data_IF_379426204757
#
_entry.id   IF_379426204757
#
_cell.length_a   1.000
_cell.length_b   1.000
_cell.length_c   1.000
_cell.angle_alpha   90.00
_cell.angle_beta   90.00
_cell.angle_gamma   90.00
#
_symmetry.space_group_name_H-M   'P 1'
#
loop_
_entity.id
_entity.type
_entity.pdbx_description
1 polymer ?
#
# COMPACT_ATOMS: atom_id res chain seq x y z
N UNK A 1 -28.49 8.36 83.37
CA UNK A 1 -29.54 8.55 82.06
C UNK A 1 -29.43 8.85 80.69
N UNK A 2 -29.35 7.42 79.87
CA UNK A 2 -28.62 7.97 78.54
C UNK A 2 -29.61 8.28 77.13
N UNK A 3 -28.96 9.00 76.10
CA UNK A 3 -29.43 9.60 75.01
C UNK A 3 -30.46 10.45 74.48
N UNK A 4 -30.01 11.66 74.66
CA UNK A 4 -30.58 12.21 73.91
C UNK A 4 -29.51 13.52 72.61
N UNK A 5 -28.85 12.42 72.28
CA UNK A 5 -28.04 13.00 71.09
C UNK A 5 -28.11 12.23 69.70
N UNK A 6 -29.07 10.97 69.45
CA UNK A 6 -29.37 10.58 68.15
C UNK A 6 -30.77 11.40 67.82
N UNK A 7 -31.08 12.44 67.18
CA UNK A 7 -32.15 12.60 66.31
C UNK A 7 -31.60 13.98 65.38
N UNK A 8 -30.86 14.38 65.13
CA UNK A 8 -30.17 15.78 64.22
C UNK A 8 -29.41 15.49 63.18
N UNK A 9 -29.24 14.15 63.17
CA UNK A 9 -28.08 13.15 62.21
C UNK A 9 -29.10 12.79 60.87
N UNK A 10 -30.11 12.72 60.91
CA UNK A 10 -30.90 11.99 60.07
C UNK A 10 -31.77 13.09 58.94
N UNK A 11 -31.40 14.06 59.26
CA UNK A 11 -32.60 14.74 58.55
C UNK A 11 -31.77 15.67 57.32
N UNK A 12 -30.56 16.07 57.61
CA UNK A 12 -29.43 16.49 56.76
C UNK A 12 -29.08 15.34 55.62
N UNK A 13 -29.27 14.05 55.34
CA UNK A 13 -29.09 13.15 54.66
C UNK A 13 -30.11 13.12 53.48
N UNK A 14 -31.28 13.67 53.37
CA UNK A 14 -32.48 13.58 52.50
C UNK A 14 -32.99 14.95 51.61
N UNK A 15 -31.53 16.21 52.13
CA UNK A 15 -31.90 17.10 51.07
C UNK A 15 -31.09 17.54 50.42
N UNK A 16 -30.26 16.35 50.26
CA UNK A 16 -29.19 16.82 49.23
C UNK A 16 -28.73 15.37 47.66
N UNK A 17 -29.96 15.17 48.02
CA UNK A 17 -30.16 13.73 46.87
C UNK A 17 -30.79 14.81 46.07
N UNK A 18 -31.52 15.48 46.08
CA UNK A 18 -32.84 15.87 44.82
C UNK A 18 -32.66 16.82 43.37
N UNK A 19 -31.15 16.81 43.56
CA UNK A 19 -31.30 17.74 42.50
C UNK A 19 -30.39 17.35 41.14
N UNK A 20 -30.32 15.60 40.90
CA UNK A 20 -29.78 14.77 40.46
C UNK A 20 -30.84 14.50 39.41
N UNK A 21 -32.80 14.49 39.74
CA UNK A 21 -33.43 14.03 38.15
C UNK A 21 -34.20 15.25 37.51
N UNK A 22 -33.20 16.45 37.48
CA UNK A 22 -33.75 17.33 36.71
C UNK A 22 -32.83 16.95 35.05
N UNK A 23 -33.21 15.16 34.53
CA UNK A 23 -32.65 14.95 33.30
C UNK A 23 -32.73 16.21 32.46
N UNK A 24 -31.96 16.59 31.51
CA UNK A 24 -32.63 17.48 30.05
C UNK A 24 -32.72 17.01 29.27
N UNK A 25 -33.91 17.05 29.03
CA UNK A 25 -34.49 16.09 27.61
C UNK A 25 -34.17 17.27 26.43
N UNK A 26 -33.10 16.89 26.20
CA UNK A 26 -32.72 17.34 24.61
C UNK A 26 -32.36 16.29 23.85
N UNK A 27 -33.51 15.92 22.71
CA UNK A 27 -33.75 15.19 21.77
C UNK A 27 -32.43 15.64 20.95
N UNK A 28 -31.13 15.34 21.25
CA UNK A 28 -30.70 15.70 19.90
C UNK A 28 -30.53 14.57 19.03
N UNK A 29 -31.20 15.20 17.57
CA UNK A 29 -30.98 14.28 17.00
C UNK A 29 -29.22 13.54 16.86
N UNK A 30 -29.48 12.28 16.76
CA UNK A 30 -28.01 11.76 16.59
C UNK A 30 -27.62 12.31 14.90
N UNK A 31 -26.86 12.92 14.74
CA UNK A 31 -26.66 12.95 13.47
C UNK A 31 -25.59 12.16 13.17
N UNK A 32 -25.86 11.44 11.71
CA UNK A 32 -25.00 10.34 11.39
C UNK A 32 -23.31 10.86 11.43
N UNK A 33 -22.64 10.48 12.35
CA UNK A 33 -21.17 10.82 12.75
C UNK A 33 -20.64 9.87 11.29
N UNK A 34 -20.42 9.87 10.45
CA UNK A 34 -19.37 8.98 9.42
C UNK A 34 -17.90 8.93 9.66
N UNK A 35 -17.28 8.10 10.55
CA UNK A 35 -15.80 8.73 10.70
C UNK A 35 -15.33 8.14 9.02
N UNK A 36 -14.81 9.62 8.95
CA UNK A 36 -14.40 9.92 7.59
C UNK A 36 -13.00 9.90 6.85
N UNK A 37 -12.40 8.77 6.71
CA UNK A 37 -11.00 8.54 6.85
C UNK A 37 -10.34 9.50 5.25
N UNK A 38 -10.52 10.16 5.33
CA UNK A 38 -10.34 11.28 3.88
C UNK A 38 -8.81 11.42 4.11
N UNK A 39 -7.82 10.83 4.46
CA UNK A 39 -6.14 10.92 4.21
C UNK A 39 -5.92 10.49 3.74
N UNK A 40 -5.36 9.89 2.69
CA UNK A 40 -4.45 9.13 1.92
C UNK A 40 -2.95 9.33 2.32
N UNK A 41 -2.50 8.76 3.29
CA UNK A 41 -1.32 8.93 3.56
C UNK A 41 -0.34 7.69 2.79
N UNK A 42 -1.35 6.79 1.86
CA UNK A 42 0.22 5.76 1.70
C UNK A 42 0.13 6.21 0.23
N UNK A 43 0.06 7.17 -0.40
CA UNK A 43 0.71 7.69 -2.11
C UNK A 43 2.28 7.81 -1.74
N UNK A 44 2.37 7.00 -2.46
CA UNK A 44 3.97 7.42 -2.52
C UNK A 44 4.00 8.14 -3.64
N UNK A 45 5.21 8.80 -4.10
CA UNK A 45 5.61 10.12 -5.19
C UNK A 45 6.30 9.16 -6.67
N UNK A 46 5.52 7.85 -6.82
CA UNK A 46 5.41 7.28 -7.84
C UNK A 46 5.15 7.33 -9.01
N UNK A 47 4.16 8.67 -9.45
CA UNK A 47 3.46 9.73 -10.03
C UNK A 47 4.55 10.31 -10.60
N UNK A 48 5.16 10.79 -10.15
CA UNK A 48 6.47 11.91 -10.72
C UNK A 48 7.77 11.03 -10.84
N UNK A 49 8.19 10.29 -10.75
CA UNK A 49 8.78 8.74 -11.19
C UNK A 49 8.21 7.92 -12.52
N UNK A 50 7.42 7.48 -12.90
CA UNK A 50 6.48 7.05 -13.82
C UNK A 50 7.46 7.41 -15.42
N UNK A 51 7.31 8.24 -15.64
CA UNK A 51 8.61 8.46 -16.86
C UNK A 51 10.10 8.02 -16.51
N UNK A 52 10.83 7.61 -15.17
CA UNK A 52 11.99 7.56 -15.27
C UNK A 52 12.37 6.24 -16.08
N UNK A 53 11.54 4.90 -16.34
CA UNK A 53 11.88 3.94 -16.85
C UNK A 53 10.75 3.58 -18.06
N UNK A 54 10.87 3.79 -19.34
CA UNK A 54 10.32 3.44 -20.47
C UNK A 54 10.89 1.89 -20.67
N UNK A 55 10.20 1.01 -21.46
CA UNK A 55 10.12 0.67 -22.03
C UNK A 55 11.01 0.60 -23.48
N UNK A 56 12.32 -0.25 -23.94
CA UNK A 56 12.77 0.09 -25.35
C UNK A 56 12.09 -0.30 -26.58
N UNK A 57 10.91 -0.86 -26.17
CA UNK A 57 9.99 -0.95 -27.29
C UNK A 57 8.61 -1.72 -26.91
N UNK A 58 7.66 -1.06 -27.32
CA UNK A 58 6.26 -0.99 -26.70
C UNK A 58 5.71 -2.75 -26.87
N UNK A 59 6.23 -2.86 -27.94
CA UNK A 59 6.10 -4.41 -28.59
C UNK A 59 7.23 -5.20 -28.66
N UNK A 60 8.16 -6.31 -27.82
CA UNK A 60 9.62 -6.91 -27.88
C UNK A 60 9.07 -8.28 -28.95
N UNK A 61 7.82 -8.37 -29.25
CA UNK A 61 7.65 -9.74 -30.30
C UNK A 61 8.68 -9.74 -31.70
N UNK A 62 8.85 -8.63 -31.81
CA UNK A 62 10.09 -8.72 -33.18
C UNK A 62 10.90 -8.37 -32.61
N UNK A 63 11.86 -8.04 -31.27
CA UNK A 63 12.90 -8.17 -31.15
C UNK A 63 13.45 -9.85 -30.37
N UNK A 64 12.25 -10.98 -30.15
CA UNK A 64 12.39 -11.74 -29.17
C UNK A 64 12.78 -13.04 -30.87
N UNK A 65 12.30 -12.35 -32.21
CA UNK A 65 12.51 -13.16 -33.08
C UNK A 65 13.61 -12.78 -34.21
N UNK A 66 13.87 -11.78 -33.91
CA UNK A 66 15.24 -10.80 -35.16
C UNK A 66 15.97 -10.58 -34.45
N UNK A 67 16.68 -10.34 -33.27
CA UNK A 67 17.65 -10.15 -32.94
C UNK A 67 18.63 -11.12 -32.28
N UNK A 68 19.25 -11.53 -33.51
CA UNK A 68 20.49 -12.39 -32.88
C UNK A 68 21.66 -12.90 -31.96
N UNK A 69 21.85 -11.28 -31.86
CA UNK A 69 22.40 -10.60 -30.56
C UNK A 69 21.95 -11.33 -29.63
N UNK A 70 20.95 -10.38 -29.21
CA UNK A 70 20.49 -11.01 -27.79
C UNK A 70 20.22 -12.47 -27.72
N UNK A 71 19.51 -13.35 -28.52
CA UNK A 71 19.02 -14.61 -28.66
C UNK A 71 19.87 -15.65 -28.14
N UNK A 72 21.12 -15.13 -28.91
CA UNK A 72 22.48 -15.98 -28.48
C UNK A 72 22.43 -16.20 -26.91
N UNK A 73 22.94 -15.29 -26.67
CA UNK A 73 23.42 -14.66 -25.50
C UNK A 73 22.25 -14.98 -23.93
N UNK A 74 20.93 -14.46 -24.11
CA UNK A 74 19.77 -14.28 -23.42
C UNK A 74 18.59 -15.46 -23.44
N UNK A 75 17.71 -15.67 -22.65
CA UNK A 75 16.87 -16.30 -22.21
C UNK A 75 15.61 -15.45 -22.75
N UNK A 76 14.36 -15.79 -23.56
CA UNK A 76 13.06 -14.82 -23.93
C UNK A 76 12.75 -13.81 -22.46
N UNK A 77 12.85 -14.53 -21.43
CA UNK A 77 12.17 -14.26 -20.13
C UNK A 77 13.11 -12.80 -19.51
N UNK A 78 14.46 -13.32 -19.92
CA UNK A 78 15.79 -11.69 -19.86
C UNK A 78 15.74 -10.50 -20.57
N UNK A 79 15.19 -11.06 -22.28
CA UNK A 79 14.75 -9.97 -22.95
C UNK A 79 14.15 -9.58 -23.02
N UNK A 80 12.95 -10.09 -22.48
CA UNK A 80 11.59 -9.27 -22.08
C UNK A 80 11.75 -8.13 -21.12
N UNK A 81 12.42 -8.58 -19.91
CA UNK A 81 12.67 -8.17 -18.99
C UNK A 81 13.34 -7.09 -18.90
N UNK A 82 14.77 -7.21 -19.56
CA UNK A 82 15.67 -6.10 -20.43
C UNK A 82 14.69 -5.26 -21.18
N UNK A 83 13.88 -5.25 -21.85
CA UNK A 83 12.99 -4.59 -22.67
C UNK A 83 11.75 -3.40 -21.79
N UNK A 84 11.85 -4.35 -21.04
CA UNK A 84 10.93 -3.03 -20.30
C UNK A 84 11.15 -2.58 -19.28
N UNK A 85 12.68 -3.01 -18.84
CA UNK A 85 13.48 -1.88 -17.70
C UNK A 85 14.41 -0.93 -18.85
N UNK A 86 13.83 -0.99 -20.42
CA UNK A 86 15.19 0.22 -21.07
C UNK A 86 16.36 -0.35 -21.27
N UNK A 87 17.09 -1.52 -20.80
CA UNK A 87 17.86 -2.19 -20.78
C UNK A 87 18.86 -2.60 -21.94
N UNK A 88 17.59 -2.50 -23.29
CA UNK A 88 17.93 -3.44 -24.32
C UNK A 88 19.14 -2.32 -25.19
N UNK A 89 19.37 -1.42 -25.52
CA UNK A 89 20.32 -0.30 -26.23
C UNK A 89 21.34 -0.47 -25.60
N UNK A 90 21.99 -0.26 -24.33
CA UNK A 90 23.47 -0.49 -23.39
C UNK A 90 23.36 -1.82 -23.21
N UNK A 91 22.37 -2.40 -23.61
CA UNK A 91 23.06 -4.06 -23.18
C UNK A 91 24.02 -4.60 -24.40
N UNK A 92 23.11 -4.02 -26.03
CA UNK A 92 23.34 -4.20 -27.31
C UNK A 92 24.79 -3.42 -27.48
N UNK A 93 25.12 -2.21 -26.89
CA UNK A 93 26.14 -1.66 -27.04
C UNK A 93 27.49 -2.38 -26.76
N UNK A 94 26.99 -2.59 -24.99
CA UNK A 94 28.50 -3.26 -24.60
C UNK A 94 28.88 -4.43 -25.16
N UNK A 95 27.87 -5.56 -26.00
CA UNK A 95 27.81 -6.96 -26.73
C UNK A 95 28.87 -6.13 -28.04
N UNK A 96 28.37 -5.50 -28.24
CA UNK A 96 29.19 -4.83 -29.64
C UNK A 96 30.88 -4.30 -29.01
N UNK A 97 30.60 -3.65 -28.00
CA UNK A 97 31.97 -3.53 -27.70
C UNK A 97 32.96 -4.55 -27.24
N UNK A 98 32.43 -5.64 -26.69
CA UNK A 98 33.41 -7.14 -26.64
C UNK A 98 33.40 -7.65 -27.94
N UNK A 99 32.93 -7.46 -28.29
CA UNK A 99 33.37 -8.02 -29.91
C UNK A 99 34.21 -6.65 -30.71
N UNK A 100 35.11 -5.86 -30.51
CA UNK A 100 35.42 -4.74 -31.19
C UNK A 100 36.58 -4.93 -30.29
N UNK A 101 38.11 -3.93 -31.13
CA UNK A 101 39.49 -4.25 -30.68
C UNK A 101 39.41 -4.08 -28.97
N UNK A 102 40.57 -4.76 -28.57
CA UNK A 102 40.55 -4.80 -26.85
C UNK A 102 40.89 -3.68 -26.17
N UNK A 103 41.51 -2.59 -27.18
CA UNK A 103 41.46 -0.79 -26.76
C UNK A 103 39.88 -0.26 -26.55
N UNK A 104 38.75 -0.75 -27.36
CA UNK A 104 37.60 -0.30 -27.44
C UNK A 104 36.56 -0.53 -26.32
N UNK A 105 37.04 -2.07 -25.82
CA UNK A 105 36.27 -2.64 -24.25
C UNK A 105 37.42 -1.87 -23.41
N UNK A 106 38.39 -1.76 -23.13
CA UNK A 106 38.76 -1.00 -22.11
C UNK A 106 38.56 0.39 -21.84
N UNK A 107 37.99 1.14 -22.82
CA UNK A 107 37.88 2.65 -22.50
C UNK A 107 36.28 2.67 -22.45
N UNK A 108 35.27 1.78 -23.02
CA UNK A 108 33.96 2.03 -23.01
C UNK A 108 33.08 1.04 -22.10
N UNK A 109 33.70 0.12 -21.77
CA UNK A 109 33.42 -0.83 -20.99
C UNK A 109 32.78 -0.47 -19.81
N UNK A 110 33.61 0.09 -18.99
CA UNK A 110 33.12 0.18 -17.68
C UNK A 110 31.97 1.24 -17.18
N UNK A 111 32.19 2.33 -18.43
CA UNK A 111 30.99 3.64 -18.09
C UNK A 111 29.71 2.77 -18.97
N UNK A 112 29.40 1.38 -19.29
CA UNK A 112 28.12 0.95 -20.13
C UNK A 112 28.26 -0.12 -18.76
N UNK A 113 28.96 -0.87 -18.07
CA UNK A 113 28.29 -1.54 -16.83
C UNK A 113 27.90 -0.38 -15.71
N UNK A 114 28.30 0.61 -15.67
CA UNK A 114 27.78 1.60 -14.73
C UNK A 114 26.67 1.93 -15.00
N UNK A 115 26.05 2.16 -16.02
CA UNK A 115 24.76 2.41 -16.92
C UNK A 115 24.13 1.07 -16.08
N UNK A 116 24.27 0.10 -16.66
CA UNK A 116 23.60 -1.28 -16.39
C UNK A 116 23.31 -1.18 -14.42
N UNK A 117 24.32 -0.65 -14.10
CA UNK A 117 24.10 -0.46 -12.41
C UNK A 117 22.74 0.36 -12.06
N UNK A 118 23.00 1.06 -12.52
CA UNK A 118 22.01 2.17 -12.59
C UNK A 118 21.11 2.41 -12.30
N UNK A 119 21.09 1.64 -13.90
CA UNK A 119 19.09 1.28 -14.15
C UNK A 119 18.81 0.24 -13.23
N UNK A 120 19.93 -0.94 -13.08
CA UNK A 120 18.55 -1.45 -12.09
C UNK A 120 18.74 -1.68 -10.37
N UNK A 121 19.08 -0.33 -9.52
CA UNK A 121 19.32 0.37 -8.60
C UNK A 121 17.48 1.18 -9.10
N UNK A 122 17.56 1.79 -10.10
CA UNK A 122 16.31 2.62 -10.08
C UNK A 122 15.00 1.53 -10.25
N UNK A 123 15.21 0.47 -11.25
CA UNK A 123 14.37 -0.49 -11.34
C UNK A 123 13.94 -1.13 -9.61
N UNK A 124 15.07 -1.51 -9.01
CA UNK A 124 14.62 -1.78 -7.62
C UNK A 124 13.80 -1.14 -6.64
N UNK A 125 14.49 0.58 -7.06
CA UNK A 125 13.56 1.75 -6.06
C UNK A 125 12.59 1.52 -6.14
N UNK A 126 11.86 1.34 -7.68
CA UNK A 126 10.37 1.50 -8.25
C UNK A 126 9.76 0.53 -7.36
N UNK A 127 10.06 -0.50 -7.21
CA UNK A 127 9.44 -1.59 -7.22
C UNK A 127 9.65 -1.40 -5.63
N UNK A 128 10.51 -1.42 -4.83
CA UNK A 128 9.82 -1.27 -3.22
C UNK A 128 9.00 -0.46 -3.06
N UNK A 129 9.01 1.07 -3.57
CA UNK A 129 8.09 2.13 -3.35
C UNK A 129 6.86 1.49 -3.84
N UNK A 130 6.48 0.86 -4.78
CA UNK A 130 4.89 0.40 -5.06
C UNK A 130 4.68 -0.61 -4.19
N UNK A 131 5.43 -1.90 -3.60
CA UNK A 131 5.31 -2.73 -2.62
C UNK A 131 5.21 -1.90 -1.18
N UNK A 132 5.66 -0.77 -1.07
CA UNK A 132 5.74 -0.10 -0.06
C UNK A 132 3.99 0.70 -0.06
N UNK A 133 3.66 1.04 -1.00
CA UNK A 133 2.43 1.38 -1.04
C UNK A 133 1.46 0.60 -1.25
N UNK A 134 1.65 -0.55 -1.70
CA UNK A 134 0.13 -1.49 -1.73
C UNK A 134 0.47 -2.21 0.05
N UNK A 135 1.54 -2.25 0.46
CA UNK A 135 1.31 -2.51 2.08
C UNK A 135 0.87 -1.67 3.05
N UNK A 136 0.86 -0.54 2.69
CA UNK A 136 0.46 0.93 3.39
C UNK A 136 -1.23 0.60 3.02
N UNK A 137 -1.59 0.68 1.54
CA UNK A 137 -3.08 -0.11 1.08
C UNK A 137 -3.63 -0.80 1.86
N UNK A 138 -3.13 -2.21 2.11
CA UNK A 138 -3.58 -3.07 2.45
C UNK A 138 -3.68 -2.97 4.20
N UNK A 139 -2.96 -2.14 5.05
CA UNK A 139 -2.81 -2.20 6.35
C UNK A 139 -3.84 -1.26 6.42
N UNK A 140 -4.07 0.16 5.84
CA UNK A 140 -4.91 0.93 5.76
C UNK A 140 -6.59 0.37 5.43
N UNK A 141 -6.45 -0.27 4.70
CA UNK A 141 -8.30 -0.91 4.46
C UNK A 141 -7.88 -1.87 6.34
N UNK A 142 -7.84 -2.61 6.31
CA UNK A 142 -7.13 -3.19 7.61
C UNK A 142 -8.03 -2.99 8.66
N UNK A 143 -7.35 -1.96 8.71
CA UNK A 143 -7.68 -0.89 10.19
C UNK A 143 -8.92 -0.49 10.21
N UNK A 144 -9.16 0.18 8.90
CA UNK A 144 -10.55 0.40 8.69
C UNK A 144 -11.88 -0.55 8.85
N UNK A 145 -11.22 -1.90 8.37
CA UNK A 145 -12.37 -3.07 8.81
C UNK A 145 -12.64 -3.37 10.27
N UNK A 146 -11.53 -3.64 10.85
CA UNK A 146 -11.14 -3.54 12.27
C UNK A 146 -11.81 -2.30 13.06
N UNK A 147 -12.15 -1.48 12.39
CA UNK A 147 -12.35 0.17 13.38
C UNK A 147 -14.02 -0.52 13.52
N UNK A 148 -14.71 -1.16 12.45
CA UNK A 148 -15.87 -0.95 11.84
C UNK A 148 -16.84 -2.82 12.54
N UNK A 149 -15.60 -3.60 12.79
CA UNK A 149 -16.01 -5.14 13.94
C UNK A 149 -15.73 -4.64 15.02
N UNK A 150 -14.87 -3.82 15.29
CA UNK A 150 -14.63 -3.67 16.84
C UNK A 150 -15.82 -2.96 17.67
N UNK A 151 -16.80 -2.03 16.29
CA UNK A 151 -18.04 -1.31 16.42
C UNK A 151 -18.92 -2.60 16.86
N UNK A 152 -19.28 -3.66 16.46
CA UNK A 152 -20.07 -4.82 16.05
C UNK A 152 -19.28 -5.76 17.81
N UNK A 153 -18.48 -5.70 17.88
CA UNK A 153 -17.70 -6.67 19.08
C UNK A 153 -18.54 -6.24 20.17
N UNK A 154 -18.06 -4.28 20.39
CA UNK A 154 -18.50 -3.97 21.85
C UNK A 154 -19.95 -3.87 21.90
N UNK A 155 -21.04 -5.10 21.66
CA UNK A 155 -21.91 -5.10 22.65
C UNK A 155 -21.26 -6.48 23.44
N UNK A 156 -19.84 -6.59 23.94
CA UNK A 156 -19.31 -7.26 25.23
C UNK A 156 -17.52 -6.46 25.06
N UNK A 157 -17.72 -5.97 26.29
CA UNK A 157 -16.18 -5.33 26.83
C UNK A 157 -15.36 -4.16 26.06
N UNK A 158 -15.98 -3.22 27.01
CA UNK A 158 -15.26 -1.58 26.58
C UNK A 158 -14.42 -1.40 26.93
N UNK A 159 -13.17 -1.83 27.37
CA UNK A 159 -12.14 -1.73 28.31
C UNK A 159 -10.69 -1.86 27.61
N UNK A 160 -10.36 -2.94 26.55
CA UNK A 160 -9.37 -3.64 25.89
C UNK A 160 -9.16 -2.63 24.45
N UNK A 161 -9.56 -2.37 23.98
CA UNK A 161 -9.84 -1.77 22.64
C UNK A 161 -9.10 -0.26 22.52
N UNK A 162 -9.38 0.54 23.96
CA UNK A 162 -8.84 1.92 24.28
C UNK A 162 -7.77 1.94 25.00
N UNK A 163 -7.22 0.71 25.12
CA UNK A 163 -5.97 0.80 25.80
C UNK A 163 -4.54 0.26 24.67
N UNK A 164 -5.80 -0.47 23.77
CA UNK A 164 -4.52 -0.94 22.83
C UNK A 164 -4.28 0.56 21.72
N UNK A 165 -5.03 1.30 21.42
CA UNK A 165 -5.17 2.50 20.68
C UNK A 165 -4.29 3.72 21.62
N UNK A 166 -4.50 3.25 23.17
CA UNK A 166 -3.41 4.06 23.81
C UNK A 166 -1.79 4.11 23.64
N UNK A 167 -1.30 2.67 23.68
CA UNK A 167 -0.13 1.89 24.05
C UNK A 167 0.59 2.49 22.20
N UNK A 168 0.01 2.58 21.33
CA UNK A 168 0.75 3.01 19.95
C UNK A 168 1.14 4.48 20.22
N UNK A 169 1.10 5.28 20.51
CA UNK A 169 1.58 6.52 20.91
C UNK A 169 2.69 6.58 21.39
N UNK A 170 4.13 5.76 21.18
CA UNK A 170 5.18 6.17 21.79
C UNK A 170 6.16 6.84 20.59
N UNK A 171 6.32 7.56 20.33
CA UNK A 171 7.25 8.78 19.65
C UNK A 171 8.35 8.05 20.09
N UNK A 172 9.46 7.91 18.77
CA UNK A 172 11.21 7.38 18.93
C UNK A 172 11.21 8.46 19.75
N UNK A 173 12.47 8.41 20.73
CA UNK A 173 13.11 9.45 21.62
C UNK A 173 14.23 9.58 21.41
N UNK A 174 14.50 10.86 20.73
CA UNK A 174 16.33 11.26 20.08
C UNK A 174 16.56 11.59 21.53
N UNK A 175 17.21 10.46 21.48
CA UNK A 175 18.57 10.86 23.25
C UNK A 175 19.43 11.74 21.85
N UNK A 176 19.39 12.93 22.69
CA UNK A 176 20.31 13.97 23.04
C UNK A 176 20.54 14.86 24.25
N UNK A 177 21.11 14.68 25.57
CA UNK A 177 22.39 14.92 26.20
C UNK A 177 21.40 16.69 26.60
N UNK A 178 21.57 16.30 28.38
CA UNK A 178 21.52 17.70 29.02
C UNK A 178 22.05 18.98 28.84
N UNK A 179 21.52 19.94 28.74
CA UNK A 179 21.97 21.18 29.55
C UNK A 179 20.87 22.33 29.73
N UNK A 180 21.29 22.78 30.90
CA UNK A 180 20.50 23.69 31.78
C UNK A 180 19.97 25.24 30.98
N UNK A 181 18.88 25.47 30.94
CA UNK A 181 17.56 26.88 31.21
C UNK A 181 16.74 26.77 30.08
N UNK A 182 15.85 27.73 30.80
CA UNK A 182 14.00 27.40 30.25
C UNK A 182 14.41 28.26 28.63
N UNK A 183 14.46 28.39 27.75
CA UNK A 183 13.76 29.12 26.55
C UNK A 183 12.77 28.34 25.37
N UNK A 184 11.56 29.14 25.41
CA UNK A 184 10.55 28.66 24.37
C UNK A 184 10.91 27.33 23.45
N UNK A 185 10.24 26.24 23.05
CA UNK A 185 9.72 25.47 21.93
C UNK A 185 8.42 25.46 22.56
N UNK A 186 7.38 26.05 21.71
CA UNK A 186 6.17 25.49 21.16
C UNK A 186 6.22 24.33 20.33
N UNK A 187 6.30 23.52 21.39
CA UNK A 187 6.00 21.99 20.65
C UNK A 187 4.09 21.73 21.03
N UNK A 188 3.95 21.95 19.19
CA UNK A 188 2.24 21.85 19.22
C UNK A 188 2.34 20.09 19.20
N UNK A 189 1.84 19.41 20.37
CA UNK A 189 1.47 18.17 20.58
C UNK A 189 0.02 17.89 20.39
N UNK A 190 -0.34 17.49 19.02
CA UNK A 190 -1.86 17.14 19.13
C UNK A 190 -2.21 15.82 19.69
N UNK A 191 -2.46 16.35 21.07
CA UNK A 191 -3.42 15.04 22.37
C UNK A 191 -4.66 15.93 22.84
N UNK A 192 -5.30 16.54 21.75
CA UNK A 192 -6.56 17.26 22.65
C UNK A 192 -7.49 17.16 21.37
N UNK A 193 -7.96 15.66 21.20
CA UNK A 193 -9.03 15.10 20.34
C UNK A 193 -9.63 14.02 20.89
N UNK A 194 -8.82 12.80 21.54
CA UNK A 194 -9.07 11.49 21.27
C UNK A 194 -10.50 10.91 22.62
N UNK A 195 -10.58 12.15 23.97
CA UNK A 195 -11.56 12.15 24.81
C UNK A 195 -12.54 12.03 24.36
N UNK A 196 -13.26 13.05 23.63
CA UNK A 196 -14.40 13.59 23.57
C UNK A 196 -15.29 12.40 22.51
N UNK A 197 -14.53 12.14 21.38
CA UNK A 197 -15.02 11.05 20.44
C UNK A 197 -15.40 9.79 20.87
N UNK A 198 -14.68 9.37 21.58
CA UNK A 198 -15.24 8.24 22.68
C UNK A 198 -16.68 7.89 23.50
N UNK A 199 -16.73 9.20 23.96
CA UNK A 199 -18.18 9.15 24.65
C UNK A 199 -19.35 9.51 23.91
N UNK A 200 -19.55 10.32 22.24
CA UNK A 200 -20.29 10.64 21.94
C UNK A 200 -20.34 9.57 20.38
N UNK A 201 -19.12 8.07 20.44
CA UNK A 201 -18.93 7.23 19.80
C UNK A 201 -20.16 6.14 19.76
N UNK A 202 -20.59 6.56 21.36
CA UNK A 202 -21.68 5.17 21.70
C UNK A 202 -22.99 5.07 21.63
N UNK A 203 -23.61 6.55 20.74
CA UNK A 203 -24.39 6.52 20.25
C UNK A 203 -25.02 6.37 18.68
N UNK A 204 -24.53 5.86 17.68
CA UNK A 204 -24.55 6.15 16.60
C UNK A 204 -24.58 4.83 16.14
N UNK A 205 -25.34 4.25 15.13
CA UNK A 205 -25.05 2.69 14.50
C UNK A 205 -24.27 2.78 13.22
N UNK A 206 -22.98 2.68 13.33
CA UNK A 206 -22.19 3.21 11.85
C UNK A 206 -21.92 1.33 11.36
N UNK A 207 -22.23 1.25 10.32
CA UNK A 207 -22.02 0.44 9.99
C UNK A 207 -21.34 0.20 8.75
N UNK A 208 -20.71 1.69 8.24
CA UNK A 208 -20.14 1.78 7.35
C UNK A 208 -19.16 3.32 7.18
N UNK A 209 -17.93 3.47 6.50
CA UNK A 209 -17.24 4.39 6.91
C UNK A 209 -16.93 4.46 5.33
N UNK A 210 -16.89 5.70 4.77
CA UNK A 210 -16.22 6.62 4.08
C UNK A 210 -15.03 6.94 3.50
N UNK A 211 -14.77 5.79 2.41
CA UNK A 211 -12.92 5.61 2.41
C UNK A 211 -12.99 5.73 1.09
N UNK A 212 -11.83 6.82 0.50
CA UNK A 212 -11.37 7.34 -0.32
C UNK A 212 -9.95 7.17 -0.34
N UNK A 213 -9.29 7.10 -1.76
CA UNK A 213 -8.18 6.95 -2.31
C UNK A 213 -7.70 7.72 -3.34
N UNK A 214 -6.84 8.76 -3.13
CA UNK A 214 -6.12 8.91 -4.47
C UNK A 214 -5.38 8.16 -5.91
N UNK A 215 -5.12 7.33 -5.61
CA UNK A 215 -5.13 6.39 -6.47
C UNK A 215 -5.72 4.95 -6.29
N UNK A 216 -5.98 4.18 -7.00
CA UNK A 216 -6.82 2.70 -6.98
C UNK A 216 -5.92 1.62 -7.79
N UNK A 217 -4.88 1.31 -7.32
CA UNK A 217 -3.95 0.55 -7.33
C UNK A 217 -5.03 -1.02 -7.69
N UNK A 218 -6.24 -1.41 -7.29
CA UNK A 218 -7.19 -2.26 -7.98
C UNK A 218 -7.51 -2.04 -9.45
N UNK A 219 -7.90 -0.92 -9.78
CA UNK A 219 -8.64 -0.39 -10.77
C UNK A 219 -8.18 -0.86 -12.68
N UNK A 220 -6.72 -0.66 -12.31
CA UNK A 220 -5.93 -1.12 -14.06
C UNK A 220 -5.91 -2.77 -14.09
N UNK A 221 -5.74 -3.31 -13.11
CA UNK A 221 -6.03 -4.94 -12.81
C UNK A 221 -7.30 -5.21 -13.09
N UNK A 222 -8.31 -4.75 -12.89
CA UNK A 222 -9.26 -5.13 -12.97
C UNK A 222 -10.41 -4.61 -14.13
N UNK A 223 -9.55 -3.48 -14.90
CA UNK A 223 -10.32 -2.56 -16.17
C UNK A 223 -9.22 -3.27 -17.56
N UNK A 224 -8.30 -4.04 -17.47
CA UNK A 224 -7.13 -4.80 -17.88
C UNK A 224 -7.21 -3.43 -19.18
N UNK A 225 -6.43 -2.37 -19.15
CA UNK A 225 -6.42 -1.15 -19.78
C UNK A 225 -4.85 -1.53 -20.62
N UNK A 226 -4.98 -0.85 -21.53
CA UNK A 226 -3.93 -0.83 -22.45
C UNK A 226 -2.89 0.03 -21.75
N UNK A 227 -2.73 1.28 -21.38
CA UNK A 227 -1.73 1.73 -20.66
C UNK A 227 -2.16 2.10 -19.54
N UNK A 228 -1.72 1.90 -18.53
CA UNK A 228 -2.09 1.92 -17.06
C UNK A 228 -2.37 3.81 -16.39
N UNK A 229 -2.89 4.10 -15.72
CA UNK A 229 -2.47 5.47 -14.70
C UNK A 229 -2.08 5.03 -13.70
N UNK A 230 -2.09 3.65 -13.30
CA UNK A 230 -2.06 3.56 -11.65
C UNK A 230 -1.07 2.59 -11.50
N UNK A 231 -0.09 2.52 -12.50
CA UNK A 231 1.41 1.69 -13.08
C UNK A 231 2.36 2.41 -13.40
N UNK A 232 3.53 2.12 -13.48
CA UNK A 232 4.49 2.88 -13.97
C UNK A 232 4.70 2.04 -15.58
N UNK A 233 4.88 2.55 -16.65
CA UNK A 233 4.74 1.74 -17.82
C UNK A 233 5.58 0.57 -17.77
N UNK A 234 7.23 0.48 -17.08
CA UNK A 234 7.97 -0.72 -17.49
C UNK A 234 6.61 -1.95 -16.57
N UNK A 235 6.21 -1.32 -15.43
CA UNK A 235 5.53 -2.35 -14.73
C UNK A 235 4.40 -2.97 -15.13
N UNK A 236 3.56 -1.97 -15.59
CA UNK A 236 2.65 -2.53 -16.52
C UNK A 236 3.16 -3.63 -17.74
N UNK A 237 4.17 -3.21 -18.18
CA UNK A 237 4.23 -3.96 -19.30
C UNK A 237 4.53 -5.47 -19.14
N UNK A 238 5.63 -5.54 -17.82
CA UNK A 238 5.82 -6.87 -17.16
C UNK A 238 4.86 -7.66 -16.52
N UNK A 239 3.52 -6.73 -16.18
CA UNK A 239 2.51 -7.72 -15.46
C UNK A 239 1.67 -8.28 -16.44
N UNK A 240 1.75 -7.57 -17.92
CA UNK A 240 1.32 -8.10 -18.73
C UNK A 240 1.98 -9.35 -19.89
N UNK A 241 3.24 -9.80 -19.20
CA UNK A 241 3.86 -10.69 -20.15
C UNK A 241 3.21 -12.16 -19.28
N UNK A 242 2.82 -12.98 -20.83
CA UNK A 242 2.57 -14.83 -19.85
C UNK A 242 3.68 -15.24 -19.01
N UNK A 243 5.52 -15.08 -20.11
CA UNK A 243 6.13 -15.56 -19.66
C UNK A 243 6.64 -15.03 -18.34
N UNK A 244 6.15 -14.05 -17.50
CA UNK A 244 6.65 -13.69 -16.24
C UNK A 244 5.59 -14.28 -14.92
N UNK A 245 4.59 -15.20 -15.48
CA UNK A 245 3.91 -15.25 -14.70
C UNK A 245 4.05 -17.01 -14.20
N UNK A 246 4.50 -17.06 -12.76
CA UNK A 246 5.00 -18.28 -12.17
C UNK A 246 3.11 -19.22 -12.31
N UNK A 247 3.38 -20.27 -12.89
CA UNK A 247 2.67 -21.34 -12.44
C UNK A 247 1.71 -21.52 -13.71
N UNK A 248 0.79 -20.97 -14.14
CA UNK A 248 0.07 -20.71 -15.42
C UNK A 248 0.52 -19.61 -16.53
N UNK A 249 1.51 -20.77 -17.56
CA UNK A 249 1.89 -20.09 -18.66
C UNK A 249 0.79 -18.78 -19.81
N UNK A 250 -0.40 -19.84 -19.64
CA UNK A 250 -1.05 -19.05 -20.38
C UNK A 250 -1.98 -17.97 -19.99
N UNK A 251 -2.10 -17.45 -19.31
CA UNK A 251 -2.56 -15.96 -18.66
C UNK A 251 -1.12 -15.28 -18.08
N UNK A 252 -1.42 -13.81 -18.75
CA UNK A 252 -0.44 -12.39 -17.85
C UNK A 252 -0.52 -12.73 -16.45
N UNK A 253 0.42 -12.12 -15.54
CA UNK A 253 0.27 -11.95 -14.16
C UNK A 253 -0.74 -11.32 -13.91
N UNK A 254 -1.53 -10.00 -14.35
CA UNK A 254 -2.26 -9.33 -14.64
C UNK A 254 -3.85 -10.77 -14.83
N UNK A 255 -3.98 -11.31 -15.66
CA UNK A 255 -4.96 -12.03 -16.16
C UNK A 255 -5.17 -12.90 -15.09
N UNK A 256 -4.28 -13.41 -14.40
CA UNK A 256 -3.95 -14.69 -13.12
C UNK A 256 -4.52 -14.03 -11.96
N UNK A 257 -4.38 -13.05 -12.19
CA UNK A 257 -4.97 -12.33 -10.79
C UNK A 257 -6.07 -11.89 -10.78
N UNK A 258 -6.81 -11.20 -11.31
CA UNK A 258 -7.91 -10.92 -12.21
C UNK A 258 -9.30 -11.90 -12.21
N UNK A 259 -8.27 -13.30 -12.38
CA UNK A 259 -9.15 -14.67 -12.81
C UNK A 259 -9.53 -14.74 -11.12
N UNK A 260 -8.28 -14.49 -10.58
CA UNK A 260 -8.15 -15.33 -9.07
C UNK A 260 -9.61 -14.58 -8.34
N UNK A 261 -9.32 -13.10 -8.26
CA UNK A 261 -10.25 -12.29 -7.70
C UNK A 261 -12.18 -12.42 -8.29
N UNK A 262 -11.69 -12.74 -9.46
CA UNK A 262 -12.93 -13.36 -9.95
C UNK A 262 -14.01 -14.28 -9.59
N UNK A 263 -12.68 -15.40 -9.48
CA UNK A 263 -13.49 -16.63 -9.18
C UNK A 263 -13.41 -17.16 -7.42
N UNK A 264 -12.79 -16.52 -6.72
CA UNK A 264 -12.89 -16.88 -5.18
C UNK A 264 -13.46 -15.55 -4.57
N UNK A 265 -13.19 -14.12 -4.54
CA UNK A 265 -13.18 -13.11 -3.36
C UNK A 265 -14.41 -12.06 -3.87
N UNK A 266 -14.85 -12.61 -5.46
CA UNK A 266 -15.74 -11.32 -5.77
C UNK A 266 -17.12 -12.19 -6.32
N UNK A 267 -17.21 -13.66 -6.28
CA UNK A 267 -18.09 -14.46 -6.40
C UNK A 267 -19.38 -13.99 -5.88
N UNK A 268 -20.44 -13.53 -6.40
CA UNK A 268 -21.72 -13.14 -6.10
C UNK A 268 -21.47 -11.79 -5.36
N UNK A 269 -20.63 -10.76 -5.90
CA UNK A 269 -20.03 -9.51 -5.44
C UNK A 269 -21.34 -8.63 -6.37
N UNK A 270 -22.39 -7.62 -6.20
CA UNK A 270 -23.55 -6.90 -6.53
C UNK A 270 -22.14 -5.85 -7.37
N UNK A 271 -23.06 -5.05 -8.37
CA UNK A 271 -22.30 -4.01 -9.21
C UNK A 271 -22.12 -2.65 -7.97
N UNK A 272 -22.81 -2.65 -6.88
CA UNK A 272 -22.06 -1.79 -6.27
C UNK A 272 -20.86 -1.61 -5.54
N UNK A 273 -21.12 -3.09 -4.66
CA UNK A 273 -19.15 -3.84 -4.48
C UNK A 273 -18.40 -3.54 -5.56
N UNK A 274 -18.48 -3.96 -6.53
CA UNK A 274 -17.36 -3.57 -8.00
C UNK A 274 -17.00 -2.25 -8.05
N UNK A 275 -18.42 -1.67 -7.96
CA UNK A 275 -17.65 0.43 -7.78
C UNK A 275 -17.21 0.82 -7.12
N UNK A 276 -17.52 0.42 -5.86
CA UNK A 276 -16.64 0.75 -4.33
C UNK A 276 -15.33 0.42 -4.68
N UNK A 277 -15.12 -1.04 -5.39
CA UNK A 277 -13.40 -1.50 -5.15
C UNK A 277 -12.68 -1.04 -6.23
N UNK A 278 -13.23 -0.67 -7.45
CA UNK A 278 -12.47 -0.51 -8.40
C UNK A 278 -12.85 0.99 -9.47
N UNK A 279 -13.61 1.55 -8.73
CA UNK A 279 -13.70 3.52 -9.28
C UNK A 279 -13.40 3.85 -8.02
N UNK A 280 -13.59 5.02 -7.11
CA UNK A 280 -12.80 5.87 -6.73
C UNK A 280 -13.53 5.76 -5.22
N UNK A 281 -13.82 5.09 -4.68
CA UNK A 281 -13.86 4.55 -3.56
C UNK A 281 -15.44 4.82 -2.83
N UNK A 282 -15.92 5.33 -1.98
CA UNK A 282 -17.37 5.44 -0.83
C UNK A 282 -17.67 5.14 -0.02
N UNK A 283 -18.86 4.44 0.52
CA UNK A 283 -19.49 4.11 1.57
C UNK A 283 -19.11 2.72 2.07
N UNK A 284 -18.18 2.44 1.99
CA UNK A 284 -17.81 0.92 2.71
C UNK A 284 -18.40 -0.03 3.99
N UNK A 285 -18.97 -1.02 3.93
CA UNK A 285 -19.58 -1.83 4.97
C UNK A 285 -17.73 -2.82 4.71
N UNK A 286 -17.84 -3.13 6.69
CA UNK A 286 -16.69 -4.32 6.87
C UNK A 286 -16.37 -5.26 6.08
N UNK A 287 -17.55 -5.77 5.16
CA UNK A 287 -17.22 -6.75 4.11
C UNK A 287 -16.71 -6.58 3.06
N UNK A 288 -17.01 -5.12 2.82
CA UNK A 288 -16.22 -4.32 1.59
C UNK A 288 -14.73 -4.38 1.43
N UNK A 289 -14.57 -3.87 2.79
CA UNK A 289 -13.05 -3.18 3.42
C UNK A 289 -11.98 -4.96 3.76
N UNK A 290 -13.25 -5.73 3.80
CA UNK A 290 -12.01 -6.90 4.05
C UNK A 290 -12.54 -7.18 2.69
N UNK A 291 -13.15 -7.22 1.47
CA UNK A 291 -13.11 -7.72 -0.09
C UNK A 291 -11.54 -7.51 -0.36
N UNK A 292 -11.39 -5.70 -0.32
CA UNK A 292 -10.18 -5.23 -0.44
C UNK A 292 -9.04 -5.29 -0.07
N UNK A 293 -9.09 -5.87 1.38
CA UNK A 293 -7.46 -6.10 1.99
C UNK A 293 -7.12 -7.48 1.37
N UNK A 294 -8.27 -8.22 0.73
CA UNK A 294 -7.60 -9.50 0.46
C UNK A 294 -7.32 -9.26 -1.02
N UNK A 295 -8.17 -8.70 -1.88
CA UNK A 295 -7.31 -8.01 -3.27
C UNK A 295 -6.38 -7.04 -3.35
N UNK A 296 -5.97 -6.83 -2.37
CA UNK A 296 -4.91 -6.10 -2.13
C UNK A 296 -3.70 -6.83 -1.63
N UNK A 297 -3.81 -7.46 -0.67
CA UNK A 297 -2.74 -8.63 -0.47
C UNK A 297 -2.46 -9.46 -1.71
N UNK A 298 -3.89 -10.33 -2.30
CA UNK A 298 -3.11 -10.54 -3.46
C UNK A 298 -2.35 -10.06 -4.39
N UNK A 299 -2.41 -8.66 -4.85
CA UNK A 299 -1.63 -8.11 -5.50
C UNK A 299 -0.10 -7.62 -5.04
N UNK A 300 -0.38 -7.46 -3.92
CA UNK A 300 1.64 -7.27 -2.85
C UNK A 300 1.98 -8.41 -3.41
N UNK A 301 1.75 -9.73 -3.13
CA UNK A 301 1.83 -10.76 -2.53
C UNK A 301 2.59 -11.03 -4.50
N UNK A 302 1.77 -10.92 -5.55
CA UNK A 302 1.93 -11.19 -6.85
C UNK A 302 3.05 -10.10 -7.15
N UNK A 303 3.61 -8.53 -6.95
CA UNK A 303 4.19 -7.69 -6.90
C UNK A 303 5.04 -8.32 -6.51
N UNK A 304 5.60 -8.41 -5.50
CA UNK A 304 6.55 -8.99 -4.48
C UNK A 304 7.22 -10.43 -4.89
N UNK A 305 6.51 -10.86 -5.95
CA UNK A 305 7.41 -11.97 -6.80
C UNK A 305 7.84 -11.73 -8.06
N UNK A 306 6.82 -10.70 -8.60
CA UNK A 306 7.39 -10.61 -9.99
C UNK A 306 8.88 -9.15 -9.76
N UNK A 307 8.82 -8.68 -8.32
CA UNK A 307 10.19 -8.39 -7.92
C UNK A 307 11.04 -8.96 -7.91
N UNK A 308 11.39 -10.19 -7.17
CA UNK A 308 12.21 -11.03 -7.44
C UNK A 308 12.43 -11.66 -8.49
N UNK A 309 11.51 -11.95 -9.13
CA UNK A 309 11.55 -12.65 -10.91
C UNK A 309 12.20 -11.91 -11.56
N UNK A 310 12.19 -10.31 -10.98
CA UNK A 310 13.09 -9.68 -11.97
C UNK A 310 14.58 -9.43 -11.73
N UNK A 311 14.12 -8.88 -10.57
CA UNK A 311 15.82 -8.83 -10.13
C UNK A 311 16.29 -10.05 -10.03
N UNK A 312 16.00 -11.49 -10.00
CA UNK A 312 16.77 -12.20 -10.48
C UNK A 312 17.18 -12.24 -12.17
N UNK A 313 16.40 -12.06 -12.77
CA UNK A 313 16.56 -11.95 -14.48
C UNK A 313 17.76 -10.91 -14.67
N UNK A 314 17.78 -9.76 -14.01
CA UNK A 314 18.46 -8.68 -14.01
C UNK A 314 19.90 -9.15 -13.91
N UNK A 315 20.19 -10.05 -12.49
CA UNK A 315 21.72 -10.41 -11.92
C UNK A 315 21.93 -11.50 -12.92
N UNK A 316 21.15 -12.33 -13.35
CA UNK A 316 21.15 -13.22 -14.49
C UNK A 316 22.15 -12.83 -15.79
N UNK A 317 21.55 -11.46 -16.10
CA UNK A 317 22.10 -10.93 -17.44
C UNK A 317 23.23 -10.04 -17.30
N UNK A 318 23.15 -9.02 -15.82
CA UNK A 318 25.01 -9.25 -15.62
C UNK A 318 25.83 -9.96 -15.61
N UNK A 319 25.32 -11.00 -14.75
CA UNK A 319 26.79 -12.29 -14.96
C UNK A 319 27.13 -12.72 -16.19
N UNK A 320 25.82 -12.32 -17.30
CA UNK A 320 26.37 -12.91 -18.42
C UNK A 320 27.19 -11.92 -19.15
N UNK A 321 27.04 -10.89 -18.83
CA UNK A 321 27.57 -9.54 -19.77
C UNK A 321 29.14 -9.59 -19.02
N UNK A 322 29.31 -9.90 -17.71
CA UNK A 322 30.59 -9.97 -17.54
C UNK A 322 31.42 -11.07 -17.59
N UNK A 323 30.86 -12.64 -17.69
CA UNK A 323 31.40 -13.79 -18.35
C UNK A 323 32.21 -13.30 -19.69
N UNK A 324 31.02 -12.71 -20.79
CA UNK A 324 31.75 -11.80 -22.17
C UNK A 324 33.07 -11.54 -21.97
N UNK A 325 33.63 -10.40 -20.85
CA UNK A 325 34.86 -10.12 -20.98
C UNK A 325 36.04 -10.56 -20.09
N UNK A 326 35.78 -11.47 -20.10
CA UNK A 326 37.35 -12.66 -19.94
C UNK A 326 37.27 -13.45 -21.23
#
# INVERSE_FOLDING_TARGET
MKNKTKLLASSFFLIGILPLLMGCNTTREASKFRLIMKDDYCVSNINGVFSEIEPSFNNPDSLLENDSLLSNGFSKKEILVANATGMIPVIKQLLITQNDRPVGTMIKGPGLQQRIQEQLLRVKSIFDELQSELSCETERTKRAAAYLDGYKTKRANNLTIAAMFAGSATTVVPVLVKSSKPQNTIVIGGAIVSAYLGAKLLQSGHNKVDFTYERNLLSDIWTDTKVSEEYPAFIWQLMNRKELNTGNNNLSLQQNIKKRWWSIELNGANTHTLELLFKKGGSYSEDDLQTRTMLLGQLETSVNLLSANVQSCLLSIQKKLVISTK
#
